data_IF_053379808844
#
_entry.id   IF_053379808844
#
_cell.length_a   1.000
_cell.length_b   1.000
_cell.length_c   1.000
_cell.angle_alpha   90.00
_cell.angle_beta   90.00
_cell.angle_gamma   90.00
#
_symmetry.space_group_name_H-M   'P 1'
#
loop_
_entity.id
_entity.type
_entity.pdbx_description
1 polymer ?
#
# COMPACT_ATOMS: atom_id res chain seq x y z
N UNK A 1 -35.23 -8.76 -29.01
CA UNK A 1 -33.98 -9.23 -29.39
C UNK A 1 -33.42 -8.51 -27.78
N UNK A 2 -33.19 -8.81 -26.35
CA UNK A 2 -32.53 -8.26 -25.83
C UNK A 2 -31.15 -9.23 -25.27
N UNK A 3 -30.55 -8.23 -25.83
CA UNK A 3 -28.86 -8.50 -25.55
C UNK A 3 -28.61 -8.56 -23.82
N UNK A 4 -28.49 -9.34 -23.03
CA UNK A 4 -28.14 -9.80 -21.83
C UNK A 4 -26.83 -8.83 -21.87
N UNK A 5 -26.25 -7.92 -21.31
CA UNK A 5 -25.08 -7.40 -21.02
C UNK A 5 -24.54 -7.90 -19.88
N UNK A 6 -23.05 -9.17 -19.92
CA UNK A 6 -22.63 -9.97 -19.62
C UNK A 6 -22.00 -8.97 -18.20
N UNK A 7 -22.30 -9.10 -17.16
CA UNK A 7 -21.45 -8.30 -16.03
C UNK A 7 -19.78 -8.19 -16.70
N UNK A 8 -19.36 -7.31 -17.05
CA UNK A 8 -18.09 -7.22 -17.39
C UNK A 8 -16.86 -7.10 -15.89
N UNK A 9 -16.44 -8.18 -15.66
CA UNK A 9 -15.75 -8.38 -14.42
C UNK A 9 -14.49 -7.56 -14.91
N UNK A 10 -14.63 -6.27 -14.72
CA UNK A 10 -13.65 -5.11 -14.69
C UNK A 10 -12.51 -5.38 -14.02
N UNK A 11 -11.52 -6.32 -14.69
CA UNK A 11 -9.99 -6.47 -14.05
C UNK A 11 -9.90 -5.85 -13.04
N UNK A 12 -9.26 -5.52 -11.98
CA UNK A 12 -8.74 -4.95 -11.26
C UNK A 12 -7.04 -4.37 -11.80
N UNK A 13 -7.28 -3.55 -12.64
CA UNK A 13 -5.56 -3.33 -13.04
C UNK A 13 -4.98 -2.52 -11.97
N UNK A 14 -3.79 -2.72 -11.76
CA UNK A 14 -2.57 -2.13 -11.34
C UNK A 14 -3.43 -1.99 -9.78
N UNK A 15 -4.01 -3.18 -9.31
CA UNK A 15 -4.55 -3.17 -7.76
C UNK A 15 -3.85 -3.92 -6.67
N UNK A 16 -2.51 -3.33 -6.22
CA UNK A 16 -1.57 -4.53 -5.74
C UNK A 16 -0.98 -3.53 -4.19
N UNK A 17 -0.17 -4.86 -3.44
CA UNK A 17 0.31 -4.17 -2.17
C UNK A 17 1.73 -4.11 -1.83
N UNK A 18 2.82 -2.95 -1.74
CA UNK A 18 3.64 -2.99 -1.28
C UNK A 18 4.07 -3.41 -0.33
N UNK A 19 4.98 -4.22 -0.04
CA UNK A 19 5.74 -4.66 1.48
C UNK A 19 7.04 -4.23 1.20
N UNK A 20 7.39 -3.19 2.79
CA UNK A 20 8.64 -3.01 2.38
C UNK A 20 8.87 -3.62 4.29
N UNK A 21 10.26 -3.69 3.98
CA UNK A 21 10.59 -4.17 5.93
C UNK A 21 11.99 -3.31 5.79
N UNK A 22 11.92 -2.62 6.96
CA UNK A 22 13.48 -1.82 7.00
C UNK A 22 13.70 -2.34 8.72
N UNK A 23 14.80 -1.79 9.34
CA UNK A 23 15.16 -2.27 10.58
C UNK A 23 13.96 -1.09 11.43
N UNK A 24 14.10 -1.02 12.84
CA UNK A 24 13.43 -0.20 13.58
C UNK A 24 14.19 0.50 13.81
N UNK A 25 13.77 1.91 13.40
CA UNK A 25 14.14 2.99 13.90
C UNK A 25 15.14 3.85 12.71
N UNK A 26 15.14 3.34 11.65
CA UNK A 26 15.65 3.55 10.46
C UNK A 26 14.62 4.71 9.46
N UNK A 27 13.32 4.83 10.22
CA UNK A 27 12.68 5.60 9.50
C UNK A 27 11.28 5.36 8.59
N UNK A 28 11.63 3.70 8.83
CA UNK A 28 10.38 3.06 8.07
C UNK A 28 8.81 3.68 8.22
N UNK A 29 8.19 4.50 9.41
CA UNK A 29 6.95 5.39 9.24
C UNK A 29 7.27 6.25 8.40
N UNK A 30 8.45 7.50 8.27
CA UNK A 30 8.28 8.70 7.63
C UNK A 30 8.50 8.09 6.39
N UNK A 31 9.28 7.20 5.34
CA UNK A 31 9.37 6.64 4.43
C UNK A 31 7.99 6.04 3.54
N UNK A 32 7.05 5.42 4.82
CA UNK A 32 5.61 5.04 4.20
C UNK A 32 5.03 6.50 4.25
N UNK A 33 4.44 7.17 4.51
CA UNK A 33 4.42 8.53 4.51
C UNK A 33 4.38 8.92 3.80
N UNK A 34 5.55 9.33 3.07
CA UNK A 34 6.13 9.88 1.55
C UNK A 34 5.24 9.17 0.58
N UNK A 35 5.55 7.72 0.72
CA UNK A 35 4.94 7.16 -0.67
C UNK A 35 3.09 7.06 -0.36
N UNK A 36 2.56 7.20 0.76
CA UNK A 36 1.18 7.45 0.63
C UNK A 36 0.84 9.05 0.40
N UNK A 37 1.45 10.07 0.79
CA UNK A 37 1.41 11.16 0.05
C UNK A 37 1.50 11.73 -1.38
N UNK A 38 2.76 11.02 -1.84
CA UNK A 38 2.95 11.04 -3.27
C UNK A 38 1.78 10.19 -4.36
N UNK A 39 1.10 9.11 -3.58
CA UNK A 39 -0.04 8.22 -4.42
C UNK A 39 -1.15 9.21 -4.33
N UNK A 40 -1.49 9.92 -2.97
CA UNK A 40 -2.39 10.68 -3.08
C UNK A 40 -2.63 11.82 -3.70
N UNK A 41 -1.61 12.75 -3.99
CA UNK A 41 -1.36 13.49 -4.88
C UNK A 41 -1.54 13.33 -6.40
N UNK A 42 -0.86 12.28 -6.43
CA UNK A 42 -1.00 11.63 -7.94
C UNK A 42 -2.77 11.53 -8.25
N UNK A 43 -3.61 10.87 -7.15
CA UNK A 43 -5.05 10.92 -7.12
C UNK A 43 -5.40 9.39 -7.37
N UNK A 44 -4.07 8.73 -6.63
CA UNK A 44 -4.40 7.36 -7.03
C UNK A 44 -4.57 6.73 -5.52
N UNK A 45 -5.96 6.42 -5.69
CA UNK A 45 -6.66 5.59 -4.18
C UNK A 45 -5.67 4.75 -3.67
N UNK A 46 -5.24 5.31 -2.21
CA UNK A 46 -4.00 4.64 -2.02
C UNK A 46 -4.09 3.95 0.04
N UNK A 47 -3.98 2.93 0.46
CA UNK A 47 -4.14 2.81 2.19
C UNK A 47 -2.39 2.57 2.68
N UNK A 48 -2.23 2.56 4.09
CA UNK A 48 -1.32 2.25 4.49
C UNK A 48 -1.26 2.25 5.64
N UNK A 49 -0.09 1.31 6.84
CA UNK A 49 0.27 0.97 7.70
C UNK A 49 1.32 0.40 8.04
N UNK A 50 2.03 0.62 9.23
CA UNK A 50 3.55 0.73 9.54
C UNK A 50 3.18 -0.71 10.88
N UNK A 51 4.05 -1.62 10.50
CA UNK A 51 3.86 -2.63 11.51
C UNK A 51 4.71 -2.78 12.24
N UNK A 52 4.96 -2.83 13.26
CA UNK A 52 6.24 -2.85 14.85
C UNK A 52 5.42 -4.18 15.31
N UNK A 53 6.03 -5.35 14.68
CA UNK A 53 6.27 -6.87 15.51
C UNK A 53 6.41 -6.43 16.91
N UNK A 54 7.16 -5.60 17.55
CA UNK A 54 8.22 -5.70 18.22
C UNK A 54 8.93 -4.25 18.32
N UNK A 55 9.16 -3.37 19.43
CA UNK A 55 9.71 -1.89 19.65
C UNK A 55 10.64 -2.40 20.36
N UNK A 56 11.78 -3.06 19.41
CA UNK A 56 13.22 -3.61 19.48
C UNK A 56 14.05 -2.18 18.45
N UNK A 57 14.93 -2.11 18.86
CA UNK A 57 15.83 -1.19 17.59
C UNK A 57 16.63 -2.57 17.08
N UNK A 58 16.33 -2.03 15.68
CA UNK A 58 17.47 -3.06 14.84
C UNK A 58 15.98 -4.17 14.10
N UNK A 59 15.63 -4.54 14.83
CA UNK A 59 14.38 -5.77 14.77
C UNK A 59 13.60 -5.27 13.37
N UNK A 60 13.45 -6.36 12.57
CA UNK A 60 12.04 -5.94 11.34
C UNK A 60 11.11 -4.96 11.94
N UNK A 61 10.65 -4.20 10.95
CA UNK A 61 9.46 -3.01 10.78
C UNK A 61 9.17 -3.16 8.97
N UNK A 62 7.64 -3.51 9.84
CA UNK A 62 7.10 -2.98 7.96
C UNK A 62 6.27 -2.21 7.81
#
# INVERSE_FOLDING_TARGET
MKWSQGKKMNASVNNFVINIATANGTGSQSSNLIILHTMFEMGIPVSGKNLFPSNISGLPTW
#
